data_IF_115670242879
#
_entry.id   IF_115670242879
#
_cell.length_a   1.000
_cell.length_b   1.000
_cell.length_c   1.000
_cell.angle_alpha   90.00
_cell.angle_beta   90.00
_cell.angle_gamma   90.00
#
_symmetry.space_group_name_H-M   'P 1'
#
loop_
_entity.id
_entity.type
_entity.pdbx_description
1 polymer ?
#
# COMPACT_ATOMS: atom_id res chain seq x y z
N UNK A 1 -7.41 29.67 27.50
CA UNK A 1 -6.16 30.19 27.73
C UNK A 1 -4.47 29.20 27.66
N UNK A 2 -4.37 28.54 26.96
CA UNK A 2 -3.08 27.73 26.92
C UNK A 2 -1.93 27.75 26.88
N UNK A 3 -1.31 27.83 28.24
CA UNK A 3 0.01 28.60 28.69
C UNK A 3 1.34 27.77 27.77
N UNK A 4 2.13 28.70 27.23
CA UNK A 4 3.34 28.60 26.37
C UNK A 4 4.19 28.08 27.75
N UNK A 5 5.40 27.45 27.00
CA UNK A 5 6.47 27.66 27.89
C UNK A 5 7.07 25.95 27.40
N UNK A 6 8.57 25.13 27.23
CA UNK A 6 9.84 26.16 27.01
C UNK A 6 10.29 25.18 26.24
N UNK A 7 11.34 25.72 25.22
CA UNK A 7 12.48 25.34 24.54
C UNK A 7 13.59 25.58 25.26
N UNK A 8 14.37 24.10 25.43
CA UNK A 8 15.62 23.84 25.83
C UNK A 8 16.48 23.22 25.24
N UNK A 9 17.44 23.83 24.70
CA UNK A 9 18.97 23.29 24.24
C UNK A 9 19.92 22.55 25.14
N UNK A 10 20.05 21.05 24.62
CA UNK A 10 21.46 20.73 25.21
C UNK A 10 21.99 20.33 24.34
N UNK A 11 23.08 20.93 24.33
CA UNK A 11 24.90 20.81 23.54
C UNK A 11 25.39 20.20 24.47
N UNK A 12 25.73 18.86 23.87
CA UNK A 12 26.85 18.26 24.69
C UNK A 12 27.76 17.22 23.84
N UNK A 13 28.71 17.79 23.30
CA UNK A 13 29.95 17.12 22.80
C UNK A 13 30.80 16.03 23.60
N UNK A 14 30.79 14.74 23.18
CA UNK A 14 31.65 14.20 23.25
C UNK A 14 32.80 13.31 22.88
N UNK A 15 33.74 13.37 22.55
CA UNK A 15 34.48 12.72 21.81
C UNK A 15 35.69 11.56 22.17
N UNK A 16 35.90 10.64 21.42
CA UNK A 16 36.87 9.42 21.42
C UNK A 16 36.73 8.13 22.31
N UNK A 17 36.19 7.19 21.22
CA UNK A 17 37.50 5.94 21.44
C UNK A 17 37.16 4.60 22.32
N UNK A 18 36.79 3.67 21.81
CA UNK A 18 37.63 2.19 22.27
C UNK A 18 36.51 1.15 22.25
N UNK A 19 36.21 0.15 20.92
CA UNK A 19 35.47 -1.43 21.55
C UNK A 19 35.34 -1.69 20.09
N UNK A 20 36.34 -2.13 19.23
CA UNK A 20 36.08 -3.27 18.99
C UNK A 20 35.77 -4.94 19.23
N UNK A 21 34.50 -5.01 19.60
CA UNK A 21 34.26 -6.71 19.76
C UNK A 21 32.79 -6.96 19.02
N UNK A 22 33.10 -7.59 18.28
CA UNK A 22 32.35 -8.67 17.78
C UNK A 22 30.74 -8.95 18.00
N UNK A 23 29.66 -8.64 17.35
CA UNK A 23 27.92 -9.29 17.98
C UNK A 23 27.23 -8.93 16.76
N UNK A 24 27.85 -9.74 15.75
CA UNK A 24 26.37 -9.47 14.42
C UNK A 24 24.89 -10.45 14.71
N UNK A 25 24.38 -9.36 16.04
CA UNK A 25 22.84 -9.74 15.88
C UNK A 25 22.12 -8.98 14.66
N UNK A 26 22.13 -9.59 13.37
CA UNK A 26 21.34 -8.64 12.46
C UNK A 26 20.27 -7.74 12.91
N UNK A 27 20.58 -6.47 13.26
CA UNK A 27 19.22 -5.45 13.14
C UNK A 27 19.15 -5.49 11.72
N UNK A 28 18.21 -6.70 11.16
CA UNK A 28 16.99 -6.09 10.08
C UNK A 28 16.20 -5.05 10.92
N UNK A 29 17.28 -4.00 10.47
CA UNK A 29 16.63 -2.37 10.91
C UNK A 29 14.96 -2.76 9.41
N UNK A 30 13.65 -3.03 9.78
CA UNK A 30 12.86 -3.00 9.33
C UNK A 30 12.42 -1.68 9.16
N UNK A 31 12.92 -1.32 7.78
CA UNK A 31 12.88 -0.22 7.12
C UNK A 31 11.40 -0.06 6.72
N UNK A 32 11.44 1.32 8.40
CA UNK A 32 9.76 1.74 8.45
C UNK A 32 9.13 2.18 7.35
N UNK A 33 8.56 1.45 6.30
CA UNK A 33 7.40 1.52 5.34
C UNK A 33 7.36 3.00 5.31
N UNK A 34 8.19 4.05 4.50
CA UNK A 34 8.00 5.31 4.47
C UNK A 34 6.83 5.38 3.38
N UNK A 35 5.76 5.76 3.82
CA UNK A 35 4.34 5.93 3.44
C UNK A 35 4.33 5.75 1.83
N UNK A 36 4.47 4.64 1.28
CA UNK A 36 3.86 4.57 -0.25
C UNK A 36 3.14 5.72 -0.48
N UNK A 37 2.97 6.64 -0.80
CA UNK A 37 2.37 7.96 -1.53
C UNK A 37 1.36 6.33 -2.49
N UNK A 38 -0.02 7.01 -2.52
CA UNK A 38 -0.48 6.09 -3.54
C UNK A 38 0.37 6.32 -5.04
N UNK A 39 1.09 7.71 -5.59
CA UNK A 39 1.45 7.46 -6.49
C UNK A 39 2.61 6.53 -6.94
N UNK A 40 3.32 5.65 -6.07
CA UNK A 40 3.88 4.48 -6.46
C UNK A 40 3.45 3.33 -7.10
N UNK A 41 2.12 3.87 -7.75
CA UNK A 41 1.42 2.78 -8.03
C UNK A 41 1.13 3.21 -9.70
N UNK A 42 1.78 2.33 -10.49
CA UNK A 42 2.17 3.01 -11.78
C UNK A 42 1.68 3.00 -12.59
N UNK A 43 1.24 3.71 -13.55
CA UNK A 43 0.27 4.65 -14.73
C UNK A 43 -0.39 2.98 -15.26
N UNK A 44 -1.49 2.71 -15.13
CA UNK A 44 -2.05 1.70 -15.61
C UNK A 44 -2.55 0.58 -14.92
N UNK A 45 -2.24 0.95 -14.06
CA UNK A 45 -2.36 -0.88 -12.83
C UNK A 45 -3.51 -0.29 -12.33
N UNK A 46 -3.86 -1.20 -11.35
CA UNK A 46 -4.37 -1.12 -10.33
C UNK A 46 -3.71 -1.89 -9.09
N UNK A 47 -3.77 -0.86 -7.66
CA UNK A 47 -2.84 -1.19 -7.27
C UNK A 47 -3.06 -1.30 -5.44
N UNK A 48 -2.73 -2.19 -4.74
CA UNK A 48 -3.65 -3.03 -3.26
C UNK A 48 -2.72 -2.88 -2.62
N UNK A 49 -2.61 -2.57 -1.31
CA UNK A 49 -1.74 -2.46 -0.39
C UNK A 49 -2.47 -3.29 0.99
N UNK A 50 -1.39 -4.13 1.42
CA UNK A 50 -2.06 -5.03 3.17
C UNK A 50 -1.91 -4.18 4.31
N UNK A 51 -1.66 -2.64 4.21
CA UNK A 51 -1.59 -1.63 5.42
C UNK A 51 -2.56 -0.59 4.92
N UNK A 52 -3.23 0.55 5.93
CA UNK A 52 -3.84 1.54 5.91
C UNK A 52 -2.57 2.41 5.05
N UNK A 53 -3.50 3.43 4.33
CA UNK A 53 -2.87 5.06 3.95
C UNK A 53 -1.71 4.26 2.85
N UNK A 54 -1.77 3.42 2.18
CA UNK A 54 -1.10 2.64 1.12
C UNK A 54 0.45 2.65 1.45
N UNK A 55 0.51 1.72 2.63
CA UNK A 55 1.88 1.24 3.38
C UNK A 55 1.30 -0.40 3.57
N UNK A 56 2.85 -0.86 3.55
CA UNK A 56 2.93 -2.38 3.87
C UNK A 56 3.15 -2.93 2.15
N UNK A 57 3.06 -4.18 2.02
CA UNK A 57 3.05 -5.05 0.95
C UNK A 57 2.27 -4.79 -0.28
N UNK A 58 2.88 -4.32 -1.12
CA UNK A 58 2.16 -3.75 -2.32
C UNK A 58 2.19 -4.66 -3.21
N UNK A 59 0.31 -5.06 -4.09
CA UNK A 59 0.35 -6.03 -5.36
C UNK A 59 -0.42 -5.00 -6.12
N UNK A 60 0.55 -5.54 -7.64
CA UNK A 60 -0.52 -4.44 -8.65
C UNK A 60 -1.07 -5.89 -9.59
N UNK A 61 -2.07 -5.23 -10.63
CA UNK A 61 -2.64 -6.34 -11.51
C UNK A 61 -2.97 -5.07 -12.66
N UNK A 62 -2.85 -5.83 -14.18
CA UNK A 62 -3.35 -5.20 -15.16
C UNK A 62 -3.80 -6.23 -16.00
N UNK A 63 -4.70 -5.55 -17.04
CA UNK A 63 -5.47 -6.23 -18.03
C UNK A 63 -6.36 -7.32 -17.32
N UNK A 64 -7.34 -8.29 -17.87
CA UNK A 64 -7.94 -8.90 -17.36
C UNK A 64 -7.78 -10.40 -16.23
N UNK A 65 -8.28 -10.09 -15.20
CA UNK A 65 -7.56 -11.67 -14.73
C UNK A 65 -8.82 -12.33 -14.33
N UNK A 66 -8.71 -13.65 -14.68
CA UNK A 66 -10.00 -14.59 -14.26
C UNK A 66 -9.86 -15.01 -12.77
N UNK A 67 -8.49 -15.50 -12.29
CA UNK A 67 -8.10 -15.42 -10.87
C UNK A 67 -7.23 -14.66 -10.25
N UNK A 68 -7.39 -13.60 -9.29
CA UNK A 68 -6.24 -13.36 -8.94
C UNK A 68 -6.11 -13.81 -7.10
N UNK A 69 -6.45 -14.94 -6.98
CA UNK A 69 -6.64 -15.83 -5.37
C UNK A 69 -5.14 -15.99 -5.03
N UNK A 70 -4.04 -16.17 -6.54
CA UNK A 70 -3.00 -15.81 -5.97
C UNK A 70 -2.01 -15.27 -5.39
N UNK A 71 -2.39 -14.12 -5.50
CA UNK A 71 -1.99 -13.00 -4.94
C UNK A 71 -2.47 -12.41 -3.65
N UNK A 72 -1.35 -12.61 -2.40
CA UNK A 72 -2.33 -12.73 -1.41
C UNK A 72 -2.98 -11.53 -0.60
N UNK A 73 -1.76 -10.28 -1.09
CA UNK A 73 -2.28 -9.05 -0.89
C UNK A 73 -3.95 -8.68 -1.23
N UNK A 74 -4.52 -8.82 -2.58
CA UNK A 74 -5.64 -8.80 -3.23
C UNK A 74 -6.77 -10.07 -2.19
N UNK A 75 -6.19 -10.48 -1.45
CA UNK A 75 -7.22 -11.65 -0.62
C UNK A 75 -7.46 -10.51 0.59
N UNK A 76 -6.95 -9.67 1.00
CA UNK A 76 -6.41 -8.90 2.50
C UNK A 76 -6.27 -7.91 2.57
N UNK A 77 -6.36 -6.59 1.69
CA UNK A 77 -5.85 -5.37 1.36
C UNK A 77 -6.95 -4.27 2.17
N UNK A 78 -6.18 -3.29 2.75
CA UNK A 78 -7.30 -2.15 3.09
C UNK A 78 -6.78 -1.06 2.35
N UNK A 79 -5.85 -0.30 1.36
CA UNK A 79 -6.30 0.40 0.58
C UNK A 79 -6.05 -0.37 -0.69
N UNK A 80 -6.00 0.98 -2.07
CA UNK A 80 -5.78 0.34 -2.85
C UNK A 80 -6.22 1.60 -3.96
N UNK A 81 -6.10 2.28 -5.34
CA UNK A 81 -5.47 3.09 -6.18
C UNK A 81 -5.83 2.45 -7.43
N UNK A 82 -6.98 2.57 -8.13
CA UNK A 82 -7.08 2.54 -9.81
C UNK A 82 -6.14 3.75 -10.45
N UNK A 83 -4.94 2.91 -10.80
CA UNK A 83 -4.09 4.25 -11.85
C UNK A 83 -4.19 3.89 -13.14
N UNK A 84 -5.84 3.41 -13.87
CA UNK A 84 -5.77 2.74 -14.99
C UNK A 84 -5.41 4.41 -16.01
N UNK A 85 -4.91 3.45 -17.01
CA UNK A 85 -4.81 4.69 -18.28
C UNK A 85 -5.67 5.34 -18.71
N UNK A 86 -6.81 4.44 -19.20
CA UNK A 86 -7.85 4.99 -20.07
C UNK A 86 -9.09 4.28 -19.54
N UNK A 87 -9.10 2.97 -18.45
CA UNK A 87 -10.21 2.58 -18.02
C UNK A 87 -10.55 2.73 -16.66
N UNK A 88 -11.74 1.88 -16.12
CA UNK A 88 -12.17 2.48 -14.92
C UNK A 88 -11.64 0.22 -14.59
N UNK A 89 -11.58 -0.12 -13.19
CA UNK A 89 -11.60 -1.17 -12.61
C UNK A 89 -12.83 -2.14 -12.31
N UNK A 90 -13.03 -3.07 -12.81
CA UNK A 90 -14.73 -3.45 -12.34
C UNK A 90 -13.84 -4.44 -11.46
N UNK A 91 -13.93 -4.96 -9.91
CA UNK A 91 -13.74 -6.13 -8.90
C UNK A 91 -15.03 -6.71 -9.24
N UNK A 92 -14.93 -8.34 -8.74
CA UNK A 92 -15.91 -9.33 -8.63
C UNK A 92 -15.19 -10.01 -7.51
N UNK A 93 -16.08 -10.40 -6.52
CA UNK A 93 -16.30 -11.23 -5.14
C UNK A 93 -15.63 -12.80 -5.32
N UNK A 94 -15.93 -13.75 -7.01
CA UNK A 94 -15.53 -14.66 -7.27
C UNK A 94 -14.68 -14.89 -8.32
N UNK A 95 -13.69 -15.83 -8.69
CA UNK A 95 -13.30 -16.35 -9.69
C UNK A 95 -13.82 -15.88 -11.12
N UNK A 96 -13.54 -15.97 -12.09
CA UNK A 96 -13.81 -15.83 -13.28
C UNK A 96 -15.24 -15.04 -13.51
N UNK A 97 -14.89 -13.85 -12.77
CA UNK A 97 -15.76 -12.61 -13.06
C UNK A 97 -17.44 -13.12 -12.68
N UNK A 98 -17.26 -13.86 -11.19
CA UNK A 98 -18.70 -14.31 -10.92
C UNK A 98 -18.60 -13.46 -9.77
N UNK A 99 -19.78 -13.38 -8.86
CA UNK A 99 -20.41 -12.82 -7.83
C UNK A 99 -20.39 -11.42 -7.42
N UNK A 100 -20.93 -10.78 -6.53
CA UNK A 100 -20.90 -9.43 -6.67
C UNK A 100 -20.08 -8.61 -6.96
N UNK A 101 -20.48 -7.64 -7.68
CA UNK A 101 -19.01 -6.65 -8.38
C UNK A 101 -19.30 -5.17 -8.32
N UNK A 102 -18.29 -4.53 -8.72
CA UNK A 102 -18.42 -2.38 -8.55
C UNK A 102 -17.46 -2.51 -9.46
N UNK A 103 -17.53 -1.15 -9.71
CA UNK A 103 -16.61 -0.42 -10.38
C UNK A 103 -16.01 0.43 -9.51
N UNK A 104 -14.06 0.81 -9.83
CA UNK A 104 -13.58 2.28 -9.30
C UNK A 104 -13.34 2.69 -10.45
N UNK A 105 -13.17 3.64 -9.99
CA UNK A 105 -13.19 4.89 -11.50
C UNK A 105 -12.09 5.24 -11.63
N UNK A 106 -11.22 5.23 -12.91
CA UNK A 106 -9.92 5.95 -13.15
C UNK A 106 -9.90 7.46 -11.89
N UNK A 107 -8.32 6.69 -11.39
CA UNK A 107 -7.75 7.76 -10.32
C UNK A 107 -8.82 7.91 -8.87
N UNK A 108 -9.38 6.71 -8.38
CA UNK A 108 -9.92 7.10 -7.20
C UNK A 108 -9.55 6.18 -6.33
N UNK A 109 -9.24 6.67 -5.55
CA UNK A 109 -8.09 6.17 -4.35
C UNK A 109 -8.78 5.86 -2.88
N UNK A 110 -8.81 4.55 -2.06
CA UNK A 110 -9.41 4.20 -1.39
C UNK A 110 -8.30 4.07 0.23
N UNK A 111 -8.65 4.19 0.97
CA UNK A 111 -7.90 3.90 2.27
C UNK A 111 -8.65 3.51 3.96
N UNK A 112 -8.79 2.70 4.67
CA UNK A 112 -9.93 2.50 5.58
C UNK A 112 -9.01 1.19 6.61
N UNK A 113 -10.07 1.11 7.42
CA UNK A 113 -9.57 0.37 8.41
C UNK A 113 -10.59 -1.17 8.08
N UNK A 114 -10.98 -1.28 6.91
CA UNK A 114 -12.29 -2.51 6.49
C UNK A 114 -11.05 -2.94 5.21
N UNK A 115 -11.16 -4.94 5.92
CA UNK A 115 -10.12 -5.58 4.99
C UNK A 115 -11.13 -6.11 3.70
N UNK A 116 -10.62 -5.71 2.63
CA UNK A 116 -11.01 -5.96 1.48
C UNK A 116 -10.44 -7.40 0.61
N UNK A 117 -11.07 -7.94 0.26
CA UNK A 117 -10.55 -8.84 -1.10
C UNK A 117 -11.50 -8.72 -2.86
N UNK A 118 -10.49 -9.35 -3.78
CA UNK A 118 -10.72 -8.91 -5.22
C UNK A 118 -10.41 -11.03 -5.95
N UNK A 119 -11.13 -11.39 -6.13
CA UNK A 119 -10.81 -12.66 -7.10
C UNK A 119 -10.79 -12.24 -8.06
N UNK A 120 -11.14 -11.60 -8.78
CA UNK A 120 -11.19 -11.61 -10.55
C UNK A 120 -11.38 -10.08 -10.83
N UNK A 121 -11.09 -9.50 -11.59
CA UNK A 121 -11.01 -8.38 -12.77
C UNK A 121 -11.26 -8.49 -13.83
N UNK A 122 -11.74 -6.82 -14.42
CA UNK A 122 -11.85 -6.80 -15.96
C UNK A 122 -11.55 -5.32 -15.83
N UNK A 123 -11.37 -4.78 -16.86
CA UNK A 123 -11.24 -3.28 -17.38
C UNK A 123 -12.85 -2.84 -18.03
N UNK A 124 -12.85 -1.68 -17.78
CA UNK A 124 -14.27 -1.49 -18.18
C UNK A 124 -14.61 0.33 -18.92
N UNK A 125 -15.29 0.46 -19.29
CA UNK A 125 -15.39 2.09 -19.24
C UNK A 125 -14.34 3.21 -20.11
N UNK A 126 -13.21 2.09 -20.87
CA UNK A 126 -12.35 2.51 -21.65
C UNK A 126 -12.31 3.89 -22.41
N UNK A 127 -11.73 5.14 -22.29
CA UNK A 127 -11.72 6.14 -22.67
C UNK A 127 -10.45 6.88 -22.94
#
# INVERSE_FOLDING_TARGET
>A
MHMTRKLAAMAGGIVLTGGLLAGSAGAASAAGATPQAASSCPSGWFCVWSGKNYTGHMQKVAGKNANLTKYPVFQSFRSWYNHGKSCDFKWYAKKNYGGSSGIVPRGYKQTGSTIHYIKSNKWVNCR
#
